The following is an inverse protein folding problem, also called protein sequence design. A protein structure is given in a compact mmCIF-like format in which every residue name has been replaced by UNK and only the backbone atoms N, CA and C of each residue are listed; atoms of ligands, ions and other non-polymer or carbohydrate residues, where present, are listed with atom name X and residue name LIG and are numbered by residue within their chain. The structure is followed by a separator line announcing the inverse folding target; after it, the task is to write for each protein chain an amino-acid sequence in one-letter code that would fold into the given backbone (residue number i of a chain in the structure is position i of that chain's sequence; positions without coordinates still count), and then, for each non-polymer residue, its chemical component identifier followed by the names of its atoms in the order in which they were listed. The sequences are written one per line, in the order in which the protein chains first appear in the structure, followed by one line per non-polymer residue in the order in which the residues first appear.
data_IF_073713978943
#
_entry.id   IF_073713978943
#
_cell.length_a   1.000
_cell.length_b   1.000
_cell.length_c   1.000
_cell.angle_alpha   90.00
_cell.angle_beta   90.00
_cell.angle_gamma   90.00
#
_symmetry.space_group_name_H-M   'P 1'
#
loop_
_entity.id
_entity.type
_entity.pdbx_description
1 polymer ?
#
# COMPACT_ATOMS: atom_id res chain seq x y z
N UNK A 1 -2.56 -37.65 10.07
CA UNK A 1 -2.54 -37.02 9.84
C UNK A 1 -2.65 -36.39 9.06
N UNK A 2 -2.40 -36.81 9.27
CA UNK A 2 -2.25 -35.60 8.55
C UNK A 2 -2.45 -35.33 7.84
N UNK A 3 -1.98 -35.68 8.02
CA UNK A 3 -1.58 -34.99 7.28
C UNK A 3 -2.18 -33.70 6.55
N UNK A 4 -1.71 -32.89 7.34
CA UNK A 4 -2.58 -32.02 7.02
C UNK A 4 -2.22 -31.62 5.85
N UNK A 5 -2.90 -31.45 4.23
CA UNK A 5 -3.00 -30.98 3.42
C UNK A 5 -3.04 -29.74 3.67
N UNK A 6 -1.57 -29.22 3.28
CA UNK A 6 -1.74 -27.87 3.11
C UNK A 6 -2.33 -27.32 1.93
N UNK A 7 -3.75 -26.73 1.65
CA UNK A 7 -4.06 -26.26 0.74
C UNK A 7 -3.26 -25.41 0.47
N UNK A 8 -3.16 -25.23 -0.97
CA UNK A 8 -2.43 -24.17 -2.03
C UNK A 8 -3.25 -22.83 -1.89
N UNK A 9 -2.82 -21.45 -1.54
CA UNK A 9 -3.97 -20.38 -1.53
C UNK A 9 -3.76 -19.99 -3.32
N UNK A 10 -5.13 -19.53 -3.14
CA UNK A 10 -5.45 -19.67 -4.90
C UNK A 10 -4.82 -17.69 -4.53
N UNK A 11 -4.68 -17.59 -6.23
CA UNK A 11 -4.22 -16.13 -6.50
C UNK A 11 -5.25 -14.88 -5.29
N UNK A 12 -6.58 -15.17 -5.51
CA UNK A 12 -6.87 -14.49 -4.55
C UNK A 12 -6.64 -14.29 -3.47
N UNK A 13 -6.63 -15.53 -2.61
CA UNK A 13 -6.46 -15.64 -1.23
C UNK A 13 -5.40 -14.80 -0.97
N UNK A 14 -3.99 -15.21 -1.76
CA UNK A 14 -3.06 -14.59 -1.73
C UNK A 14 -2.88 -13.14 -1.83
N UNK A 15 -3.68 -12.84 -2.96
CA UNK A 15 -3.81 -10.75 -2.59
C UNK A 15 -4.23 -10.26 -1.70
N UNK A 16 -5.14 -10.84 -1.30
CA UNK A 16 -5.79 -10.13 -0.42
C UNK A 16 -4.93 -10.78 1.13
N UNK A 17 -4.08 -11.43 1.25
CA UNK A 17 -3.59 -10.84 2.43
C UNK A 17 -2.50 -10.44 2.25
N UNK A 18 -1.92 -10.25 1.08
CA UNK A 18 -0.62 -9.40 0.75
C UNK A 18 -1.50 -7.40 1.39
N UNK A 19 -2.38 -7.68 0.86
CA UNK A 19 -3.26 -6.27 0.94
C UNK A 19 -3.30 -5.89 2.59
N UNK A 20 -3.86 -6.99 3.17
CA UNK A 20 -4.21 -7.26 4.59
C UNK A 20 -2.67 -6.79 5.34
N UNK A 21 -1.89 -7.22 5.07
CA UNK A 21 -0.89 -7.38 5.52
C UNK A 21 0.04 -6.28 5.59
N UNK A 22 -0.21 -5.23 4.40
CA UNK A 22 0.24 -3.64 4.09
C UNK A 22 -0.42 -3.30 4.89
N UNK A 23 -1.90 -3.02 4.92
CA UNK A 23 -2.70 -2.55 5.51
C UNK A 23 -2.16 -2.22 7.04
N UNK A 24 -2.46 -3.53 7.74
CA UNK A 24 -1.87 -3.70 9.23
C UNK A 24 -0.45 -3.28 9.18
N UNK A 25 0.09 -3.42 8.57
CA UNK A 25 1.87 -3.07 8.84
C UNK A 25 1.52 -1.08 9.38
N UNK A 26 0.73 -0.55 8.24
CA UNK A 26 0.75 0.86 8.24
C UNK A 26 -0.16 1.37 9.31
N UNK A 27 -1.72 0.75 10.09
CA UNK A 27 -2.21 1.11 10.97
C UNK A 27 -1.86 0.80 12.22
N UNK A 28 -0.47 -0.56 12.30
CA UNK A 28 -0.04 -0.72 13.66
C UNK A 28 0.81 0.13 13.42
N UNK A 29 1.59 1.33 12.97
CA UNK A 29 2.55 1.85 13.13
C UNK A 29 3.92 1.49 12.24
N UNK A 30 4.35 0.76 11.53
CA UNK A 30 4.99 0.76 11.42
C UNK A 30 5.75 -0.51 11.70
N UNK A 31 7.24 -0.20 11.11
CA UNK A 31 8.11 -0.70 11.72
C UNK A 31 9.14 0.72 12.31
N UNK A 32 10.28 0.53 12.65
CA UNK A 32 11.18 1.52 13.42
C UNK A 32 11.50 2.16 11.86
N UNK A 33 11.34 3.60 12.37
CA UNK A 33 11.79 4.33 11.27
C UNK A 33 10.47 5.20 10.52
N UNK A 34 9.23 4.67 10.74
CA UNK A 34 8.17 5.40 10.81
C UNK A 34 7.75 5.37 9.00
N UNK A 35 7.13 6.47 8.16
CA UNK A 35 7.42 6.58 6.78
C UNK A 35 8.49 6.58 6.08
N UNK A 36 9.41 7.03 6.69
CA UNK A 36 10.98 7.34 5.86
C UNK A 36 11.54 6.00 5.55
N UNK A 37 11.43 5.14 6.75
CA UNK A 37 11.81 3.53 6.27
C UNK A 37 10.97 3.21 5.51
N UNK A 38 9.50 3.15 5.61
CA UNK A 38 8.55 2.22 5.10
C UNK A 38 8.78 2.52 3.29
N UNK A 39 9.10 3.60 2.76
CA UNK A 39 8.56 4.42 1.68
C UNK A 39 9.96 3.84 0.83
N UNK A 40 11.18 3.04 1.18
CA UNK A 40 12.34 2.51 0.99
C UNK A 40 11.34 1.23 -0.44
N UNK A 41 10.86 0.95 0.32
CA UNK A 41 9.63 -0.62 -0.46
C UNK A 41 8.96 0.24 -1.67
N UNK A 42 8.96 1.36 -1.74
CA UNK A 42 8.19 2.15 -2.73
C UNK A 42 8.80 2.44 -4.02
N UNK A 43 8.53 1.49 -5.49
CA UNK A 43 8.83 1.41 -6.49
C UNK A 43 8.22 2.52 -7.21
N UNK A 44 6.96 3.08 -6.96
CA UNK A 44 6.83 4.50 -7.99
C UNK A 44 5.46 5.23 -7.14
N UNK A 45 5.43 6.09 -7.37
CA UNK A 45 4.79 7.62 -6.67
C UNK A 45 3.66 8.22 -7.59
N UNK A 46 2.11 7.85 -7.92
CA UNK A 46 1.74 9.04 -8.23
C UNK A 46 1.08 10.21 -7.76
N UNK A 47 1.37 11.20 -7.85
CA UNK A 47 1.07 12.45 -7.08
C UNK A 47 -0.51 12.77 -7.39
N UNK A 48 -1.67 13.05 -6.74
CA UNK A 48 -2.32 13.55 -6.79
C UNK A 48 -2.45 15.35 -6.25
N UNK A 49 -2.89 15.98 -7.34
CA UNK A 49 -3.11 17.40 -6.85
C UNK A 49 -4.19 18.19 -7.16
N UNK A 50 -3.93 19.22 -6.73
CA UNK A 50 -4.97 20.63 -6.27
C UNK A 50 -5.12 20.94 -7.88
N UNK A 51 -5.98 21.41 -8.42
CA UNK A 51 -5.87 22.31 -10.00
C UNK A 51 -4.71 23.33 -9.72
N UNK A 52 -4.06 23.87 -8.67
CA UNK A 52 -2.98 24.72 -8.29
C UNK A 52 -1.56 23.81 -7.98
N UNK A 53 -1.41 22.50 -7.99
CA UNK A 53 -0.56 22.14 -8.18
C UNK A 53 -0.24 21.24 -7.01
N UNK A 54 -0.37 22.21 -5.82
CA UNK A 54 -0.51 21.67 -4.69
C UNK A 54 -0.79 20.17 -4.16
N UNK A 55 -0.39 19.48 -3.18
CA UNK A 55 -0.36 18.29 -2.98
C UNK A 55 -1.46 18.04 -2.24
N UNK A 56 -2.14 16.76 -2.86
CA UNK A 56 -3.49 16.65 -2.54
C UNK A 56 -3.86 15.00 -1.41
N UNK A 57 -3.03 13.51 -2.24
CA UNK A 57 -2.86 12.59 -1.70
C UNK A 57 -1.46 12.15 -2.85
N UNK A 58 -1.58 10.66 -2.70
CA UNK A 58 -0.91 10.30 -3.55
C UNK A 58 -1.16 8.28 -3.60
N UNK A 59 -0.38 8.23 -4.66
CA UNK A 59 -0.81 6.45 -4.67
C UNK A 59 0.71 5.71 -4.63
N UNK A 60 1.16 4.70 -3.89
CA UNK A 60 2.23 4.43 -4.03
C UNK A 60 2.29 2.94 -4.57
N UNK A 61 2.99 2.88 -5.19
CA UNK A 61 3.07 1.02 -5.95
C UNK A 61 3.86 0.42 -5.17
N UNK A 62 3.64 -0.76 -4.21
CA UNK A 62 3.99 -1.21 -3.23
C UNK A 62 4.70 -3.21 -3.89
N UNK A 63 4.07 -3.42 -5.28
CA UNK A 63 4.72 -4.21 -5.56
C UNK A 63 3.78 -4.43 -7.31
N UNK A 64 4.85 -5.32 -8.26
CA UNK A 64 4.48 -5.08 -9.07
C UNK A 64 4.75 -6.33 -10.05
N UNK A 65 4.69 -6.41 -11.07
CA UNK A 65 5.43 -7.49 -12.21
C UNK A 65 4.25 -9.33 -12.06
N UNK A 66 3.78 -9.17 -10.66
CA UNK A 66 3.04 -10.09 -10.80
C UNK A 66 1.73 -9.53 -10.28
N UNK A 67 1.41 -9.71 -8.86
CA UNK A 67 0.28 -8.44 -8.59
C UNK A 67 0.55 -7.30 -8.56
N UNK A 68 -0.38 -6.31 -8.75
CA UNK A 68 -0.07 -4.74 -8.72
C UNK A 68 -0.82 -4.31 -7.44
N UNK A 69 -0.18 -3.53 -6.45
CA UNK A 69 -0.34 -3.19 -5.68
C UNK A 69 -0.19 -1.90 -4.79
N UNK A 70 -1.39 -1.02 -4.57
CA UNK A 70 -0.98 0.30 -4.93
C UNK A 70 -1.38 0.46 -2.80
N UNK A 71 -1.02 1.40 -2.76
CA UNK A 71 -1.42 2.12 -0.99
C UNK A 71 -2.23 3.09 -1.47
N UNK A 72 -3.53 3.91 -1.39
CA UNK A 72 -3.99 4.77 -1.73
C UNK A 72 -4.38 5.76 -0.80
N UNK A 73 -3.21 7.03 -0.76
CA UNK A 73 -4.08 7.86 0.41
C UNK A 73 -5.02 8.52 0.37
N UNK A 74 -5.58 8.57 -0.84
CA UNK A 74 -7.26 9.58 -0.92
C UNK A 74 -7.93 9.06 -0.83
N UNK A 75 -8.26 7.56 -1.01
CA UNK A 75 -9.50 6.58 -0.46
C UNK A 75 -8.70 6.36 1.04
N UNK A 76 -7.71 5.95 1.18
CA UNK A 76 -6.99 5.55 2.56
C UNK A 76 -7.30 3.70 2.28
N UNK A 77 -7.19 3.18 1.82
CA UNK A 77 -7.33 1.89 1.22
C UNK A 77 -5.90 1.36 0.30
N UNK A 78 -5.45 -0.21 0.53
CA UNK A 78 -4.88 -0.99 -0.20
C UNK A 78 -5.39 -1.78 -1.62
N UNK A 79 -4.89 -1.21 -2.74
CA UNK A 79 -5.79 -1.75 -3.42
C UNK A 79 -4.67 -2.79 -4.11
N UNK A 80 -5.25 -4.13 -4.19
CA UNK A 80 -4.41 -5.22 -5.18
C UNK A 80 -5.42 -5.59 -6.80
N UNK A 81 -4.45 -5.72 -7.66
CA UNK A 81 -4.87 -6.40 -8.43
C UNK A 81 -3.89 -7.58 -9.10
N UNK A 82 -4.64 -8.40 -9.23
CA UNK A 82 -3.53 -9.66 -9.91
C UNK A 82 -4.41 -10.58 -10.96
N UNK A 83 -4.00 -10.50 -12.12
CA UNK A 83 -4.92 -10.88 -13.44
C UNK A 83 -6.39 -10.27 -13.38
N UNK A 84 -7.53 -11.27 -13.14
CA UNK A 84 -8.85 -10.60 -12.89
C UNK A 84 -9.42 -10.45 -11.56
N UNK A 85 -8.45 -10.92 -10.66
CA UNK A 85 -8.89 -10.70 -9.49
C UNK A 85 -8.50 -8.97 -8.85
N UNK A 86 -9.51 -8.89 -7.85
CA UNK A 86 -9.13 -7.62 -6.84
C UNK A 86 -9.27 -7.35 -5.63
N UNK A 87 -9.00 -6.57 -4.94
CA UNK A 87 -8.64 -6.90 -3.42
C UNK A 87 -8.81 -5.39 -2.85
N UNK A 88 -9.63 -4.23 -1.64
CA UNK A 88 -9.01 -3.53 -1.52
C UNK A 88 -9.33 -3.52 0.33
N UNK A 89 -8.13 -3.21 0.99
CA UNK A 89 -8.42 -3.32 2.03
C UNK A 89 -8.30 -1.78 2.70
N UNK A 90 -8.88 -0.92 3.76
CA UNK A 90 -8.81 0.20 4.20
C UNK A 90 -7.55 -0.20 5.38
N UNK A 91 -7.10 1.32 5.60
CA UNK A 91 -6.13 1.27 6.70
C UNK A 91 -5.76 2.67 7.46
N UNK A 92 -5.36 3.22 8.63
CA UNK A 92 -5.20 4.19 9.34
C UNK A 92 -3.86 4.86 9.42
N UNK A 93 -3.35 5.81 8.56
CA UNK A 93 -1.91 6.24 8.30
C UNK A 93 -1.54 6.60 9.97
N UNK A 94 -1.29 5.38 10.46
CA UNK A 94 -0.39 5.90 11.87
C UNK A 94 1.17 5.64 11.44
N UNK A 95 1.96 5.94 10.80
CA UNK A 95 2.85 5.86 10.53
C UNK A 95 3.77 7.43 9.29
N UNK A 96 2.69 8.17 9.29
CA UNK A 96 2.88 10.02 8.72
C UNK A 96 3.24 9.28 7.47
N UNK A 97 2.51 8.68 6.80
CA UNK A 97 3.03 8.98 5.39
C UNK A 97 2.29 9.87 4.30
N UNK A 98 1.22 10.41 4.81
CA UNK A 98 0.56 11.64 4.26
C UNK A 98 1.23 12.98 4.50
N UNK A 99 1.79 13.29 5.58
CA UNK A 99 3.02 14.06 5.49
C UNK A 99 3.71 14.33 4.88
N UNK A 100 4.53 12.73 5.40
CA UNK A 100 5.88 12.69 4.64
C UNK A 100 6.03 12.87 3.12
N UNK A 101 5.10 12.65 2.26
CA UNK A 101 4.54 12.56 1.15
C UNK A 101 4.63 14.42 0.46
N UNK A 102 3.52 15.04 1.69
CA UNK A 102 3.63 16.36 1.33
C UNK A 102 4.73 17.39 1.61
N UNK A 103 5.84 16.80 2.31
CA UNK A 103 6.78 17.66 2.57
C UNK A 103 7.53 17.54 1.15
N UNK A 104 7.49 15.68 0.69
CA UNK A 104 8.20 15.65 -0.52
C UNK A 104 7.95 15.90 -1.70
N UNK A 105 6.81 16.30 -1.93
CA UNK A 105 5.86 17.29 -3.24
C UNK A 105 6.80 18.87 -3.39
N UNK A 106 6.67 19.00 -1.81
CA UNK A 106 6.76 20.59 -1.74
C UNK A 106 8.19 20.86 -1.97
N UNK A 107 8.78 19.92 -1.76
CA UNK A 107 10.23 20.02 -2.44
C UNK A 107 11.22 19.66 -3.28
N UNK A 108 9.62 20.07 -4.36
CA UNK A 108 10.40 19.44 -5.80
C UNK A 108 10.58 20.75 -6.16
#
# INVERSE_FOLDING_TARGET
MSAVQKKRETCEEQLRRMCKNIAEDITDGGQIGGAYDWMEGVYDIEWITHNDHTYKAARLLVAGGGPNIWVNLQDMNVEGYWGSDKCIHGFIDNIGLDDYLEELHSCK
#
